data_IF_233056282970
#
_entry.id   IF_233056282970
#
_cell.length_a   1.000
_cell.length_b   1.000
_cell.length_c   1.000
_cell.angle_alpha   90.00
_cell.angle_beta   90.00
_cell.angle_gamma   90.00
#
_symmetry.space_group_name_H-M   'P 1'
#
loop_
_entity.id
_entity.type
_entity.pdbx_description
1 polymer ?
#
# COMPACT_ATOMS: atom_id res chain seq x y z
N UNK A 1 22.39 6.82 -25.98
CA UNK A 1 21.91 5.23 -25.79
C UNK A 1 21.40 5.08 -24.23
N UNK A 2 20.21 4.71 -24.21
CA UNK A 2 19.57 4.43 -22.97
C UNK A 2 20.23 2.63 -22.50
N UNK A 3 20.70 3.02 -21.21
CA UNK A 3 21.41 2.38 -20.48
C UNK A 3 20.06 1.20 -19.71
N UNK A 4 18.86 1.83 -19.65
CA UNK A 4 17.94 1.33 -19.41
C UNK A 4 16.90 0.16 -20.20
N UNK A 5 16.49 -0.72 -20.07
CA UNK A 5 15.83 -0.81 -21.43
C UNK A 5 14.33 -0.53 -20.88
N UNK A 6 13.81 -0.05 -22.00
CA UNK A 6 12.05 0.39 -22.12
C UNK A 6 11.39 -0.95 -21.39
N UNK A 7 11.14 -0.66 -20.31
CA UNK A 7 10.13 -1.79 -19.90
C UNK A 7 9.38 -2.03 -20.48
N UNK A 8 8.44 -3.12 -20.67
CA UNK A 8 7.52 -3.46 -21.75
C UNK A 8 6.21 -2.14 -21.40
N UNK A 9 5.05 -2.44 -22.20
CA UNK A 9 4.13 -1.13 -21.74
C UNK A 9 3.44 -1.40 -19.92
N UNK A 10 3.84 -0.73 -19.47
CA UNK A 10 3.20 -1.22 -17.79
C UNK A 10 1.70 -1.47 -18.08
N UNK A 11 1.07 -1.61 -16.91
CA UNK A 11 -0.47 -2.08 -16.85
C UNK A 11 -1.42 -0.40 -16.78
N UNK A 12 -0.30 0.61 -16.48
CA UNK A 12 -1.06 1.81 -16.71
C UNK A 12 -1.05 2.51 -17.57
N UNK A 13 0.13 2.12 -18.26
CA UNK A 13 0.34 3.27 -20.02
C UNK A 13 -0.32 1.94 -20.33
N UNK A 14 -0.79 0.84 -20.54
CA UNK A 14 -1.77 0.21 -21.42
C UNK A 14 -3.16 0.91 -21.44
N UNK A 15 -3.44 0.99 -20.19
CA UNK A 15 -4.90 1.43 -19.70
C UNK A 15 -4.88 2.92 -20.51
N UNK A 16 -4.12 3.83 -20.27
CA UNK A 16 -4.01 5.11 -20.58
C UNK A 16 -3.98 4.91 -22.79
N UNK A 17 -3.18 4.28 -23.19
CA UNK A 17 -3.41 3.59 -24.88
C UNK A 17 -5.03 3.10 -24.48
N UNK A 18 -5.67 2.42 -24.27
CA UNK A 18 -6.75 1.66 -24.11
C UNK A 18 -8.07 2.93 -24.11
N UNK A 19 -7.84 4.20 -23.08
CA UNK A 19 -8.57 5.31 -22.57
C UNK A 19 -8.56 6.25 -24.27
N UNK A 20 -7.20 6.40 -24.54
CA UNK A 20 -7.39 7.24 -26.10
C UNK A 20 -8.10 6.71 -26.81
N UNK A 21 -7.77 5.29 -27.31
CA UNK A 21 -8.19 4.63 -28.70
C UNK A 21 -9.80 4.56 -28.07
N UNK A 22 -10.01 4.33 -27.09
CA UNK A 22 -12.03 4.52 -27.40
C UNK A 22 -12.27 5.69 -27.06
N UNK A 23 -11.66 7.07 -26.84
CA UNK A 23 -12.29 8.24 -27.15
C UNK A 23 -11.84 8.64 -28.34
N UNK A 24 -10.67 8.30 -29.28
CA UNK A 24 -10.97 8.55 -30.89
C UNK A 24 -11.46 7.59 -31.47
N UNK A 25 -12.20 6.60 -31.20
CA UNK A 25 -13.53 6.01 -31.75
C UNK A 25 -14.56 6.44 -31.72
N UNK A 26 -14.60 6.49 -30.01
CA UNK A 26 -16.73 6.77 -30.08
C UNK A 26 -16.79 8.35 -29.94
N UNK A 27 -16.05 9.27 -29.70
CA UNK A 27 -15.44 10.48 -29.03
C UNK A 27 -16.48 10.82 -27.56
N UNK A 28 -16.76 9.66 -26.98
CA UNK A 28 -16.74 9.89 -25.54
C UNK A 28 -15.81 9.83 -24.85
N UNK A 29 -16.25 10.50 -23.68
CA UNK A 29 -15.20 10.09 -22.44
C UNK A 29 -15.75 8.90 -21.34
N UNK A 30 -14.48 8.29 -21.63
CA UNK A 30 -14.52 6.64 -20.46
C UNK A 30 -14.89 7.02 -19.19
N UNK A 31 -15.69 6.44 -18.64
CA UNK A 31 -15.56 6.21 -16.94
C UNK A 31 -14.81 5.25 -16.19
N UNK A 32 -13.48 6.32 -15.74
CA UNK A 32 -12.21 5.49 -15.18
C UNK A 32 -12.38 5.69 -14.17
N UNK A 33 -12.81 3.92 -13.86
CA UNK A 33 -12.76 3.08 -12.26
C UNK A 33 -11.28 2.13 -11.92
N UNK A 34 -10.21 3.04 -12.90
CA UNK A 34 -8.79 1.92 -12.67
C UNK A 34 -8.07 3.47 -11.73
N UNK A 35 -8.43 4.27 -11.69
CA UNK A 35 -7.25 5.35 -10.52
C UNK A 35 -7.40 4.78 -9.51
N UNK A 36 -6.24 4.30 -8.77
CA UNK A 36 -5.80 4.28 -7.03
C UNK A 36 -5.50 5.70 -6.39
N UNK A 37 -6.24 6.29 -6.87
CA UNK A 37 -6.17 7.85 -6.37
C UNK A 37 -6.96 7.96 -5.91
N UNK A 38 -7.11 9.00 -4.17
CA UNK A 38 -8.77 9.04 -4.04
C UNK A 38 -8.89 10.47 -4.85
N UNK A 39 -10.41 10.13 -4.73
CA UNK A 39 -11.20 11.73 -5.44
C UNK A 39 -11.63 12.54 -4.74
N UNK A 40 -11.37 13.77 -4.74
CA UNK A 40 -11.36 15.50 -3.65
C UNK A 40 -10.23 15.58 -3.08
N UNK A 41 -10.51 16.98 -2.78
CA UNK A 41 -9.18 17.84 -2.10
C UNK A 41 -8.65 17.44 -0.92
N UNK A 42 -7.97 17.72 -0.20
CA UNK A 42 -7.28 17.59 1.21
C UNK A 42 -8.41 18.37 2.25
N UNK A 43 -9.13 18.36 3.52
CA UNK A 43 -9.96 18.91 4.31
C UNK A 43 -9.18 20.47 4.10
N UNK A 44 -10.87 21.98 4.12
CA UNK A 44 -10.22 23.24 4.31
C UNK A 44 -9.43 22.96 5.60
N UNK A 45 -9.20 22.69 6.44
CA UNK A 45 -8.81 23.62 7.36
C UNK A 45 -7.19 22.69 7.32
N UNK A 46 -6.43 21.58 6.56
CA UNK A 46 -5.41 21.02 5.98
C UNK A 46 -4.76 22.53 5.34
N UNK A 47 -5.78 22.53 4.24
CA UNK A 47 -5.15 23.61 3.03
C UNK A 47 -5.36 25.10 3.84
N UNK A 48 -6.00 25.46 4.90
CA UNK A 48 -5.83 26.76 5.32
C UNK A 48 -3.90 26.82 6.45
N UNK A 49 -4.29 25.66 6.90
CA UNK A 49 -2.58 25.37 7.40
C UNK A 49 -1.56 25.39 6.58
N UNK A 50 -1.50 24.86 5.83
CA UNK A 50 -0.50 24.85 4.02
C UNK A 50 -0.26 25.86 3.90
N UNK A 51 -1.57 27.06 3.49
CA UNK A 51 -0.98 28.72 3.45
C UNK A 51 -0.19 29.09 4.71
N UNK A 52 -0.99 29.04 5.69
CA UNK A 52 -0.36 29.61 7.18
C UNK A 52 1.22 29.43 7.19
N UNK A 53 1.86 27.61 7.18
CA UNK A 53 2.76 27.55 7.55
C UNK A 53 3.93 28.16 5.95
N UNK A 54 3.10 27.82 4.74
CA UNK A 54 4.36 28.48 3.45
C UNK A 54 3.88 30.18 3.60
N UNK A 55 3.78 31.19 4.13
CA UNK A 55 3.91 32.09 4.48
C UNK A 55 4.49 32.53 5.78
N UNK A 56 4.64 31.42 6.98
CA UNK A 56 5.55 32.01 8.02
C UNK A 56 6.80 32.04 8.31
N UNK A 57 7.02 32.81 8.31
CA UNK A 57 9.12 32.93 8.00
C UNK A 57 9.96 32.79 8.88
N UNK A 58 9.48 31.18 9.75
CA UNK A 58 10.23 30.22 10.83
C UNK A 58 10.88 29.81 9.99
N UNK A 59 12.17 30.17 10.17
CA UNK A 59 13.69 29.31 9.69
C UNK A 59 12.86 27.48 9.68
N UNK A 60 12.53 26.82 10.25
CA UNK A 60 12.68 25.27 10.71
C UNK A 60 11.54 24.96 8.97
N UNK A 61 10.39 25.86 9.02
CA UNK A 61 9.33 26.05 8.03
C UNK A 61 10.00 25.72 6.38
N UNK A 62 11.22 26.62 6.17
CA UNK A 62 11.82 26.66 5.07
C UNK A 62 12.86 25.99 4.79
N UNK A 63 13.63 25.09 5.66
CA UNK A 63 14.37 24.48 5.87
C UNK A 63 14.66 22.71 5.54
N UNK A 64 15.96 22.01 5.86
CA UNK A 64 15.47 20.70 5.40
C UNK A 64 15.02 20.52 6.67
N UNK A 65 13.79 19.34 6.49
CA UNK A 65 13.31 18.52 7.88
C UNK A 65 14.35 17.59 8.08
N UNK A 66 15.14 17.05 7.16
CA UNK A 66 15.65 15.94 8.32
C UNK A 66 15.14 14.65 8.90
N UNK A 67 15.40 14.16 9.77
CA UNK A 67 15.19 13.30 10.59
C UNK A 67 13.63 14.50 11.88
N UNK A 68 13.74 15.46 11.80
CA UNK A 68 12.72 16.33 12.57
C UNK A 68 11.59 16.06 12.19
N UNK A 69 10.50 15.82 13.55
CA UNK A 69 9.16 15.84 13.91
C UNK A 69 8.55 17.18 14.14
N UNK A 70 8.31 17.69 12.81
CA UNK A 70 7.94 19.53 13.50
C UNK A 70 6.63 19.21 13.88
N UNK A 71 6.51 19.63 14.99
CA UNK A 71 4.91 19.68 15.51
C UNK A 71 4.70 18.10 16.00
N UNK A 72 4.99 17.23 16.26
CA UNK A 72 5.17 15.77 16.36
C UNK A 72 4.28 15.37 15.59
N UNK A 73 4.14 15.46 14.14
CA UNK A 73 4.03 15.18 12.96
C UNK A 73 3.25 13.72 12.82
N UNK A 74 4.65 12.65 13.21
CA UNK A 74 4.65 11.57 12.98
C UNK A 74 4.01 10.96 14.05
N UNK A 75 4.25 11.49 15.46
CA UNK A 75 3.69 10.28 16.67
C UNK A 75 2.45 10.56 16.21
N UNK A 76 1.78 11.88 16.00
CA UNK A 76 0.50 11.83 15.91
C UNK A 76 -0.31 11.53 15.16
N UNK A 77 0.19 11.38 13.98
CA UNK A 77 -0.41 10.50 12.94
C UNK A 77 -0.16 8.68 13.23
N UNK A 78 0.83 8.19 13.86
CA UNK A 78 0.87 7.11 14.47
C UNK A 78 -0.26 6.66 15.45
N UNK A 79 -0.81 7.96 16.29
CA UNK A 79 -1.48 7.75 17.23
C UNK A 79 -2.96 8.04 16.79
N UNK A 80 -3.42 8.26 16.01
CA UNK A 80 -4.39 8.64 14.47
C UNK A 80 -4.77 7.23 13.87
N UNK A 81 -3.79 6.71 13.54
CA UNK A 81 -3.84 5.97 11.80
C UNK A 81 -3.23 4.22 13.51
N UNK A 82 -2.12 3.88 13.68
CA UNK A 82 -1.86 3.01 14.44
C UNK A 82 -2.53 2.59 15.44
N UNK A 83 -3.07 3.68 16.60
CA UNK A 83 -3.84 3.63 17.56
C UNK A 83 -2.96 3.04 18.97
N UNK A 84 -1.85 3.35 18.84
CA UNK A 84 -0.34 3.34 19.70
C UNK A 84 0.10 5.05 19.96
N UNK A 85 0.23 5.10 21.33
CA UNK A 85 1.30 5.96 21.76
C UNK A 85 2.47 5.67 22.06
N UNK A 86 3.11 6.33 21.22
CA UNK A 86 4.98 5.69 20.92
C UNK A 86 5.71 6.48 22.22
N UNK A 87 5.28 7.24 23.08
CA UNK A 87 5.87 8.13 24.15
C UNK A 87 5.80 7.21 25.31
N UNK A 88 4.53 6.30 25.45
CA UNK A 88 4.46 4.91 25.81
C UNK A 88 5.34 3.52 25.92
N UNK A 89 5.98 3.60 24.62
CA UNK A 89 6.84 2.91 24.14
C UNK A 89 8.21 2.99 24.17
N UNK A 90 9.24 2.60 24.74
CA UNK A 90 10.67 3.34 25.17
C UNK A 90 11.32 2.53 23.98
N UNK A 91 11.13 1.35 23.37
CA UNK A 91 11.56 0.19 22.39
C UNK A 91 11.06 0.77 20.87
N UNK A 92 10.13 1.61 20.70
CA UNK A 92 9.65 2.02 19.38
C UNK A 92 10.04 3.45 19.42
N UNK A 93 10.08 3.63 17.87
CA UNK A 93 10.32 4.78 17.29
C UNK A 93 9.42 5.40 16.14
N UNK A 94 9.22 6.76 15.78
CA UNK A 94 8.18 6.89 14.54
C UNK A 94 9.17 8.07 14.15
N UNK A 95 8.64 7.90 12.96
CA UNK A 95 10.08 9.37 11.76
C UNK A 95 8.98 9.59 10.59
N UNK A 96 9.29 10.87 10.22
CA UNK A 96 8.10 11.56 9.19
C UNK A 96 9.34 10.94 8.07
N UNK A 97 8.20 10.81 7.14
CA UNK A 97 8.65 10.00 5.60
C UNK A 97 8.54 10.79 4.45
N UNK A 98 8.77 11.45 3.35
CA UNK A 98 8.36 11.55 1.99
C UNK A 98 7.21 10.63 1.48
N UNK A 99 6.98 9.93 2.19
CA UNK A 99 5.83 9.69 1.61
C UNK A 99 6.14 7.82 1.42
N UNK A 100 4.87 6.86 1.30
CA UNK A 100 5.17 5.50 1.84
C UNK A 100 6.17 4.85 0.54
N UNK A 101 5.65 5.46 -0.96
CA UNK A 101 6.57 4.68 -2.34
C UNK A 101 8.03 4.90 -2.17
N UNK A 102 8.53 6.32 -1.41
CA UNK A 102 10.07 7.13 -1.60
C UNK A 102 10.28 5.15 0.00
N UNK A 103 9.73 5.81 0.76
CA UNK A 103 10.33 4.75 1.93
C UNK A 103 10.24 2.91 1.98
N UNK A 104 9.16 2.47 1.02
CA UNK A 104 9.55 1.31 0.65
C UNK A 104 10.60 1.00 -0.42
N UNK A 105 11.03 1.83 -1.17
CA UNK A 105 12.29 1.38 -1.89
C UNK A 105 13.36 1.92 -1.06
N UNK A 106 14.16 1.85 -0.27
CA UNK A 106 14.85 2.26 0.84
C UNK A 106 14.48 0.94 1.66
N UNK A 107 13.82 0.25 2.23
CA UNK A 107 13.59 -0.42 3.04
C UNK A 107 14.78 -2.10 2.96
N UNK A 108 14.26 -2.78 1.66
CA UNK A 108 15.65 -3.45 1.19
C UNK A 108 17.45 -2.97 1.79
N UNK A 109 17.60 -1.71 1.61
CA UNK A 109 18.92 -1.29 2.03
C UNK A 109 19.20 -1.22 3.65
N UNK A 110 17.73 -0.74 4.12
CA UNK A 110 17.53 -0.98 5.49
C UNK A 110 17.83 -2.07 6.40
N UNK A 111 17.48 -3.32 5.19
CA UNK A 111 17.36 -4.65 5.74
C UNK A 111 18.85 -5.30 5.81
N UNK A 112 19.99 -4.16 5.29
CA UNK A 112 21.17 -4.38 4.83
C UNK A 112 21.99 -5.53 3.71
N UNK A 113 21.07 -5.15 2.81
CA UNK A 113 21.28 -5.59 1.31
C UNK A 113 22.43 -4.91 0.49
N UNK A 114 22.68 -3.72 1.03
CA UNK A 114 23.66 -2.56 0.82
C UNK A 114 25.32 -3.37 1.43
N UNK A 115 25.05 -4.18 2.47
CA UNK A 115 26.46 -4.35 2.94
C UNK A 115 27.39 -5.25 2.09
N UNK A 116 28.88 -4.75 2.28
CA UNK A 116 29.92 -5.57 1.26
C UNK A 116 29.41 -7.27 1.50
N UNK A 117 29.42 -8.00 2.03
CA UNK A 117 29.09 -9.72 2.09
C UNK A 117 28.38 -9.81 1.34
N UNK A 118 29.24 -10.24 0.31
CA UNK A 118 28.43 -10.55 -1.16
C UNK A 118 27.91 -12.40 -0.79
N UNK A 119 27.96 -13.04 -0.03
CA UNK A 119 26.69 -14.26 0.36
C UNK A 119 25.79 -13.78 0.76
N UNK A 120 25.65 -12.65 1.79
CA UNK A 120 24.57 -12.01 2.37
C UNK A 120 23.49 -11.39 0.47
N UNK A 121 24.35 -10.63 0.40
CA UNK A 121 23.90 -9.92 -1.13
C UNK A 121 22.88 -10.97 -1.77
N UNK A 122 23.84 -11.93 -2.71
CA UNK A 122 23.34 -13.15 -3.56
C UNK A 122 22.30 -13.78 -2.78
N UNK A 123 22.28 -14.04 -1.21
CA UNK A 123 21.51 -14.47 -0.54
C UNK A 123 20.43 -14.03 -0.37
N UNK A 124 20.18 -12.54 -0.50
CA UNK A 124 18.95 -11.67 0.09
C UNK A 124 17.67 -11.69 -0.42
N UNK A 125 16.70 -11.89 0.38
CA UNK A 125 15.59 -12.03 -0.32
C UNK A 125 14.18 -11.61 0.34
N UNK A 126 13.42 -11.33 -0.29
CA UNK A 126 12.42 -10.29 -0.03
C UNK A 126 10.97 -11.22 -0.16
N UNK A 127 10.19 -11.14 0.65
CA UNK A 127 8.34 -12.05 0.70
C UNK A 127 7.82 -10.89 0.35
N UNK A 128 6.90 -11.00 -0.36
CA UNK A 128 5.98 -9.97 -0.16
C UNK A 128 4.52 -10.91 -1.35
N UNK A 129 3.44 -9.98 -0.69
CA UNK A 129 2.51 -10.62 -1.03
C UNK A 129 1.90 -10.16 -2.55
N UNK A 130 1.04 -11.28 -3.47
CA UNK A 130 0.67 -10.77 -4.60
C UNK A 130 -1.00 -11.73 -4.77
N UNK A 131 -1.80 -10.69 -4.80
CA UNK A 131 -2.27 -9.54 -5.90
C UNK A 131 -2.04 -8.28 -5.22
N UNK A 132 -0.69 -7.41 -5.37
CA UNK A 132 -0.32 -6.40 -5.01
C UNK A 132 -0.07 -5.10 -5.72
N UNK A 133 -0.33 -3.79 -4.90
CA UNK A 133 0.60 -2.53 -6.00
C UNK A 133 1.99 -2.95 -5.27
N UNK A 134 3.04 -3.69 -6.22
CA UNK A 134 3.91 -4.45 -6.05
C UNK A 134 5.44 -3.13 -6.42
N UNK A 135 5.26 -1.98 -5.20
CA UNK A 135 6.42 -1.59 -5.53
C UNK A 135 7.83 -2.00 -5.04
N UNK A 136 7.62 -3.00 -3.78
CA UNK A 136 8.81 -3.55 -3.22
C UNK A 136 9.22 -4.74 -4.07
N UNK A 137 8.42 -5.37 -5.02
CA UNK A 137 9.16 -6.41 -5.82
C UNK A 137 9.53 -6.05 -6.86
N UNK A 138 9.50 -4.86 -7.00
CA UNK A 138 9.62 -4.09 -8.73
C UNK A 138 11.56 -3.54 -7.83
N UNK A 139 11.35 -3.02 -6.91
CA UNK A 139 12.47 -2.43 -6.41
C UNK A 139 13.52 -3.77 -6.13
N UNK A 140 13.00 -4.59 -5.49
CA UNK A 140 13.76 -5.83 -4.84
C UNK A 140 14.52 -6.18 -5.94
N UNK A 141 14.06 -6.78 -6.88
CA UNK A 141 14.11 -7.71 -8.09
C UNK A 141 14.77 -7.11 -9.28
N UNK A 142 13.96 -6.13 -9.51
CA UNK A 142 14.46 -5.60 -10.86
C UNK A 142 15.33 -4.29 -10.34
N UNK A 143 15.71 -3.55 -9.39
CA UNK A 143 16.48 -2.71 -9.81
C UNK A 143 18.12 -3.02 -8.00
N UNK A 144 17.28 -4.32 -7.06
CA UNK A 144 18.28 -3.73 -6.59
C UNK A 144 19.10 -5.85 -6.42
N UNK A 145 18.37 -6.54 -7.22
CA UNK A 145 18.75 -7.64 -7.22
C UNK A 145 18.52 -8.79 -6.20
N UNK A 146 17.72 -8.76 -5.90
CA UNK A 146 17.39 -9.40 -4.84
C UNK A 146 16.57 -10.82 -4.77
N UNK A 147 16.68 -11.46 -4.40
CA UNK A 147 15.75 -13.18 -4.87
C UNK A 147 14.35 -12.16 -4.33
N UNK A 148 13.42 -12.90 -4.74
CA UNK A 148 12.42 -12.52 -4.27
C UNK A 148 11.20 -14.49 -4.27
N UNK A 149 10.50 -13.85 -3.40
CA UNK A 149 9.27 -14.84 -2.94
C UNK A 149 8.36 -14.14 -3.09
N UNK A 150 7.03 -14.73 -3.41
CA UNK A 150 5.64 -14.52 -4.31
C UNK A 150 4.68 -15.04 -2.88
N UNK A 151 4.42 -14.39 -1.88
CA UNK A 151 3.62 -15.26 -1.28
C UNK A 151 1.83 -14.47 -1.68
N UNK A 152 1.37 -15.78 -2.33
CA UNK A 152 -0.24 -15.59 -2.62
C UNK A 152 -1.22 -15.61 -1.80
N UNK A 153 -2.09 -14.18 -2.32
CA UNK A 153 -3.02 -14.77 -1.61
C UNK A 153 -4.16 -15.19 -2.45
N UNK A 154 -5.15 -15.53 -1.67
CA UNK A 154 -6.45 -16.14 -2.47
C UNK A 154 -7.62 -15.92 -2.81
N UNK A 155 -8.30 -16.44 -3.20
CA UNK A 155 -9.50 -15.74 -2.89
C UNK A 155 -10.25 -16.48 -2.04
N UNK A 156 -10.40 -18.17 -2.52
CA UNK A 156 -10.74 -19.30 -1.16
C UNK A 156 -10.38 -18.39 0.26
N UNK A 157 -9.38 -17.58 0.70
CA UNK A 157 -9.09 -17.36 1.92
C UNK A 157 -9.51 -16.14 2.34
N UNK A 158 -10.73 -14.88 1.41
CA UNK A 158 -10.88 -14.12 1.25
C UNK A 158 -9.67 -13.08 0.59
N UNK A 159 -8.72 -13.29 0.19
CA UNK A 159 -7.39 -12.76 0.62
C UNK A 159 -6.71 -11.80 1.73
N UNK A 160 -7.15 -13.12 2.53
CA UNK A 160 -6.95 -12.94 3.68
C UNK A 160 -5.13 -13.79 4.33
N UNK A 161 -4.13 -13.42 5.20
CA UNK A 161 -2.90 -13.63 5.47
C UNK A 161 -3.61 -14.86 5.66
N UNK A 162 -2.03 -15.42 5.18
CA UNK A 162 -1.91 -17.31 5.58
C UNK A 162 -0.76 -17.50 5.56
N UNK A 163 -0.22 -17.99 6.55
CA UNK A 163 1.55 -18.09 7.01
C UNK A 163 1.63 -19.16 6.49
N UNK A 164 0.51 -19.97 6.24
CA UNK A 164 1.42 -21.86 5.49
C UNK A 164 1.19 -21.46 4.38
N UNK A 165 0.78 -20.75 3.29
CA UNK A 165 1.07 -20.37 2.33
C UNK A 165 2.39 -19.88 1.68
N UNK A 166 2.50 -18.36 2.72
CA UNK A 166 4.36 -17.96 2.75
C UNK A 166 5.39 -19.36 3.13
N UNK A 167 4.75 -20.08 4.09
CA UNK A 167 5.63 -21.86 4.08
C UNK A 167 6.19 -22.13 3.06
N UNK A 168 4.64 -22.00 2.23
CA UNK A 168 4.56 -22.96 1.45
C UNK A 168 5.57 -22.32 -0.20
N UNK A 169 5.35 -21.44 -0.35
CA UNK A 169 5.99 -19.90 -1.24
C UNK A 169 7.76 -20.71 -1.12
N UNK A 170 7.66 -19.98 0.00
CA UNK A 170 9.54 -19.94 0.61
C UNK A 170 10.01 -21.44 -0.09
N UNK A 171 9.19 -22.29 0.71
CA UNK A 171 9.76 -24.13 0.37
C UNK A 171 10.00 -24.10 -1.04
N UNK A 172 9.32 -23.77 -2.43
CA UNK A 172 8.85 -24.13 -3.54
C UNK A 172 10.24 -22.85 -3.98
N UNK A 173 10.37 -22.26 -3.14
CA UNK A 173 11.83 -20.88 -3.77
C UNK A 173 12.88 -21.85 -3.19
N UNK A 174 13.23 -23.08 -2.72
CA UNK A 174 14.22 -23.39 -1.95
C UNK A 174 14.90 -22.27 -0.41
N UNK A 175 14.17 -22.27 0.15
CA UNK A 175 14.12 -21.59 1.11
C UNK A 175 13.27 -21.49 2.43
N UNK A 176 13.62 -21.34 3.80
CA UNK A 176 13.10 -21.47 4.77
C UNK A 176 12.45 -20.39 5.15
N UNK A 177 13.33 -19.37 4.75
CA UNK A 177 13.10 -17.87 5.43
C UNK A 177 13.27 -16.65 4.27
N UNK A 178 13.23 -15.38 4.93
CA UNK A 178 13.20 -14.43 4.20
C UNK A 178 14.35 -13.50 5.02
N UNK A 179 14.96 -12.14 4.54
CA UNK A 179 15.24 -11.56 5.18
C UNK A 179 14.35 -10.45 5.63
N UNK A 180 13.43 -10.30 4.58
CA UNK A 180 12.31 -9.24 4.25
C UNK A 180 10.94 -9.99 4.30
N UNK A 181 9.94 -9.65 4.97
CA UNK A 181 8.50 -9.66 4.70
C UNK A 181 7.85 -8.24 4.69
N UNK A 182 7.16 -7.89 3.27
CA UNK A 182 6.83 -6.99 3.07
C UNK A 182 5.37 -7.85 2.75
N UNK A 183 4.40 -6.49 3.39
CA UNK A 183 2.87 -7.13 3.41
C UNK A 183 1.87 -5.64 2.80
N UNK A 184 1.08 -5.52 2.17
CA UNK A 184 0.08 -4.55 2.39
C UNK A 184 -1.32 -4.62 2.88
N UNK A 185 -1.70 -4.02 4.34
CA UNK A 185 -2.90 -4.29 4.68
C UNK A 185 -3.34 -3.06 5.30
N UNK A 186 -4.10 -2.60 5.23
CA UNK A 186 -5.36 -3.55 4.23
C UNK A 186 -4.97 -2.82 3.14
N UNK A 187 -5.08 -4.13 1.49
CA UNK A 187 -4.39 -4.30 0.80
C UNK A 187 -5.07 -3.12 -0.80
N UNK A 188 -4.78 -3.55 -1.85
CA UNK A 188 -4.41 -2.97 -2.96
C UNK A 188 -3.72 -4.02 -3.76
N UNK A 189 -4.83 -4.63 -4.70
CA UNK A 189 -6.21 -4.34 -4.86
C UNK A 189 -7.39 -4.74 -4.05
N UNK A 190 -6.84 -5.97 -3.32
CA UNK A 190 -7.95 -6.26 -2.18
C UNK A 190 -8.03 -5.42 -1.10
N UNK A 191 -9.39 -4.80 -0.88
CA UNK A 191 -9.21 -3.67 -0.53
C UNK A 191 -9.96 -4.59 1.29
N UNK A 192 -8.81 -5.84 1.55
CA UNK A 192 -9.00 -6.32 2.90
C UNK A 192 -8.09 -6.03 4.46
N UNK A 193 -8.56 -6.14 5.01
CA UNK A 193 -7.44 -5.66 6.41
C UNK A 193 -6.91 -7.02 6.53
N UNK A 194 -6.12 -6.87 8.25
CA UNK A 194 -5.98 -8.03 9.27
C UNK A 194 -6.45 -7.91 10.49
N UNK A 195 -6.51 -9.27 10.71
CA UNK A 195 -7.12 -9.86 12.35
C UNK A 195 -5.92 -9.14 13.31
N UNK A 196 -6.17 -9.56 14.54
CA UNK A 196 -4.87 -9.41 15.07
C UNK A 196 -4.54 -11.03 15.10
N UNK A 197 -5.56 -11.81 14.87
CA UNK A 197 -4.69 -13.42 14.90
C UNK A 197 -3.72 -13.29 13.48
N UNK A 198 -3.92 -12.91 12.82
CA UNK A 198 -3.56 -13.27 11.28
C UNK A 198 -1.89 -12.37 11.96
N UNK A 199 -1.83 -10.91 12.31
CA UNK A 199 -0.75 -10.58 12.38
C UNK A 199 0.01 -11.52 13.96
N UNK A 200 -0.51 -11.94 14.75
CA UNK A 200 -0.12 -12.59 16.14
C UNK A 200 0.86 -13.90 15.29
N UNK A 201 0.22 -14.86 14.16
CA UNK A 201 0.93 -16.09 13.54
C UNK A 201 1.67 -15.32 12.81
N UNK A 202 1.53 -14.57 12.08
CA UNK A 202 2.86 -14.20 11.23
C UNK A 202 3.63 -13.32 11.71
N UNK A 203 3.82 -12.73 12.96
CA UNK A 203 4.86 -12.11 14.25
C UNK A 203 5.48 -13.55 14.68
N UNK A 204 4.96 -14.31 14.94
CA UNK A 204 5.52 -15.29 15.44
C UNK A 204 6.32 -15.93 14.68
N UNK A 205 6.18 -16.33 13.33
CA UNK A 205 6.77 -16.98 12.23
C UNK A 205 7.67 -15.59 11.93
N UNK A 206 7.91 -14.68 12.33
CA UNK A 206 8.57 -14.09 11.28
C UNK A 206 10.42 -14.20 13.21
N UNK A 207 9.29 -14.03 14.14
CA UNK A 207 10.26 -13.90 15.58
C UNK A 207 11.08 -14.92 15.36
N UNK A 208 10.55 -16.69 15.22
CA UNK A 208 10.84 -18.12 14.62
C UNK A 208 12.33 -17.73 13.93
N UNK A 209 12.14 -17.47 12.64
CA UNK A 209 12.88 -17.48 11.45
C UNK A 209 13.79 -16.10 11.30
N UNK A 210 13.85 -15.13 12.55
CA UNK A 210 14.65 -14.19 12.88
C UNK A 210 14.76 -13.09 11.13
N UNK A 211 13.29 -12.62 10.75
CA UNK A 211 13.09 -11.71 9.58
C UNK A 211 12.25 -10.62 10.13
N UNK A 212 12.81 -10.05 9.40
CA UNK A 212 12.05 -7.94 9.68
C UNK A 212 10.46 -8.28 8.65
N UNK A 213 9.87 -7.33 9.47
CA UNK A 213 8.63 -7.41 9.17
C UNK A 213 8.04 -5.73 8.50
N UNK A 214 7.17 -5.66 7.66
CA UNK A 214 7.23 -4.55 6.59
C UNK A 214 5.61 -4.68 6.65
N UNK A 215 4.43 -3.54 7.00
CA UNK A 215 3.27 -3.44 6.70
C UNK A 215 3.21 -2.10 5.97
N UNK A 216 2.86 -1.86 4.56
CA UNK A 216 2.27 -0.65 4.21
C UNK A 216 0.82 -0.78 4.33
N UNK A 217 0.71 0.70 5.85
CA UNK A 217 -0.48 0.81 5.91
C UNK A 217 -1.12 2.32 5.41
N UNK A 218 -0.80 2.16 3.97
CA UNK A 218 -1.51 3.27 3.01
C UNK A 218 -3.42 3.65 3.50
N UNK A 219 -4.19 2.75 3.39
CA UNK A 219 -5.34 2.60 3.61
C UNK A 219 -5.91 2.57 5.53
N UNK A 220 -5.04 2.02 5.98
CA UNK A 220 -5.31 1.72 7.71
C UNK A 220 -6.04 2.63 8.03
N UNK A 221 -6.48 4.13 7.61
CA UNK A 221 -6.97 5.13 7.86
C UNK A 221 -8.38 5.13 7.32
N UNK A 222 -8.60 4.51 6.50
CA UNK A 222 -9.93 3.98 5.58
C UNK A 222 -10.41 2.47 6.02
N UNK A 223 -10.06 1.41 6.89
CA UNK A 223 -10.76 0.60 7.28
C UNK A 223 -12.30 0.95 8.18
N UNK A 224 -13.17 -0.02 7.79
CA UNK A 224 -14.47 -0.11 8.13
C UNK A 224 -14.33 -0.74 9.62
N UNK A 225 -14.50 0.09 10.72
CA UNK A 225 -14.80 -0.28 12.21
C UNK A 225 -14.61 -1.48 12.34
N UNK A 226 -13.83 -2.49 13.12
CA UNK A 226 -13.77 -4.24 13.46
C UNK A 226 -13.15 -4.34 12.28
N UNK A 227 -12.46 -4.01 11.18
CA UNK A 227 -12.53 -5.12 10.16
C UNK A 227 -10.91 -4.89 9.72
N UNK A 228 -10.09 -4.20 10.72
CA UNK A 228 -8.38 -4.26 10.64
C UNK A 228 -7.89 -4.14 12.23
N UNK A 229 -6.96 -4.74 12.29
CA UNK A 229 -6.18 -4.04 13.55
C UNK A 229 -5.01 -3.77 12.78
N UNK A 230 -4.06 -2.95 13.00
CA UNK A 230 -2.57 -2.31 12.13
C UNK A 230 -1.50 -3.25 13.04
N UNK A 231 -0.27 -3.35 12.09
CA UNK A 231 0.24 -4.29 13.03
C UNK A 231 0.91 -3.75 14.02
N UNK A 232 1.43 -2.22 13.73
CA UNK A 232 1.60 -1.53 15.28
C UNK A 232 1.08 -2.00 16.92
N UNK A 233 -0.56 -1.83 16.46
CA UNK A 233 -1.20 -2.29 17.27
C UNK A 233 -1.03 -3.61 17.97
N UNK A 234 -0.10 -4.47 17.48
CA UNK A 234 -0.09 -5.53 17.77
C UNK A 234 1.11 -6.21 17.98
N UNK A 235 2.01 -5.77 17.37
CA UNK A 235 3.46 -5.97 17.40
C UNK A 235 3.77 -5.09 18.21
N UNK A 236 3.63 -4.07 19.20
CA UNK A 236 4.08 -3.19 19.92
C UNK A 236 4.19 -4.11 21.43
N UNK A 237 3.49 -5.55 21.67
CA UNK A 237 3.65 -6.59 22.44
C UNK A 237 4.23 -7.22 22.31
N UNK A 238 5.81 -7.49 21.10
CA UNK A 238 6.47 -8.73 20.82
C UNK A 238 7.64 -7.69 20.26
N UNK A 239 8.59 -7.75 21.84
CA UNK A 239 9.66 -6.84 21.58
C UNK A 239 11.20 -7.59 21.09
N UNK A 240 10.77 -9.08 20.69
CA UNK A 240 11.53 -9.59 19.81
C UNK A 240 11.66 -9.22 18.40
N UNK A 241 10.29 -8.59 17.93
CA UNK A 241 10.24 -8.42 16.44
C UNK A 241 10.96 -7.26 15.89
N UNK A 242 11.87 -7.67 15.07
CA UNK A 242 12.26 -6.08 14.27
C UNK A 242 11.09 -5.92 12.98
N UNK A 243 10.29 -4.77 13.53
CA UNK A 243 8.98 -4.41 12.55
C UNK A 243 9.07 -2.70 12.00
N UNK A 244 8.30 -2.13 10.97
CA UNK A 244 7.94 -1.07 10.63
C UNK A 244 6.27 -1.45 10.20
N UNK A 245 5.58 -0.39 10.17
CA UNK A 245 4.42 -0.16 10.08
C UNK A 245 4.28 1.69 9.37
N UNK A 246 3.78 1.87 8.35
CA UNK A 246 4.30 2.87 7.41
C UNK A 246 2.49 3.34 7.15
N UNK A 247 2.13 4.97 7.50
CA UNK A 247 1.00 5.28 7.39
C UNK A 247 1.24 6.66 6.19
N UNK A 248 0.09 7.07 5.63
CA UNK A 248 0.07 8.12 4.77
C UNK A 248 -1.10 9.12 4.89
N UNK A 249 -0.81 9.67 4.50
CA UNK A 249 -1.77 11.46 4.32
C UNK A 249 -2.98 11.13 2.49
N UNK A 250 -1.90 10.21 2.41
CA UNK A 250 -2.19 10.19 0.57
C UNK A 250 -3.87 9.87 0.52
N UNK A 251 -3.98 8.98 0.91
CA UNK A 251 -5.28 8.17 1.21
C UNK A 251 -6.51 8.98 2.16
N UNK A 252 -5.84 9.31 3.12
CA UNK A 252 -6.41 8.92 4.46
C UNK A 252 -7.07 10.61 4.26
N UNK A 253 -6.57 11.89 4.06
CA UNK A 253 -7.01 12.74 4.08
C UNK A 253 -6.97 13.57 2.05
N UNK A 254 -7.14 12.95 1.29
CA UNK A 254 -6.96 12.71 -0.19
C UNK A 254 -5.75 13.91 -0.48
N UNK A 255 -4.58 13.44 -0.13
CA UNK A 255 -3.71 14.53 -0.52
C UNK A 255 -2.29 13.91 -0.53
N UNK A 256 -2.20 12.83 -1.46
CA UNK A 256 -1.06 12.39 -2.55
C UNK A 256 -0.38 13.45 -2.71
N UNK A 257 -0.48 14.83 -3.21
CA UNK A 257 0.70 15.54 -3.71
C UNK A 257 1.49 16.51 -2.61
N UNK A 258 1.04 16.00 -0.77
CA UNK A 258 1.54 16.50 -0.15
C UNK A 258 3.00 15.94 0.01
N UNK A 259 3.08 14.20 -0.27
CA UNK A 259 4.09 13.99 -0.35
C UNK A 259 4.66 12.93 1.29
N UNK A 260 3.48 13.33 1.99
CA UNK A 260 3.89 13.01 3.39
C UNK A 260 3.21 11.79 4.26
N UNK A 261 3.86 11.32 4.81
CA UNK A 261 3.53 9.91 5.80
C UNK A 261 4.49 9.95 6.91
N UNK A 262 4.22 8.87 7.51
CA UNK A 262 5.04 8.45 8.84
C UNK A 262 5.03 6.92 8.91
N UNK A 263 6.32 6.47 9.70
CA UNK A 263 6.79 5.21 9.83
C UNK A 263 6.73 5.19 11.25
N UNK A 264 6.56 3.71 11.81
CA UNK A 264 6.66 3.20 13.41
C UNK A 264 7.13 1.97 13.15
N UNK A 265 7.83 1.47 14.78
CA UNK A 265 8.28 0.25 14.53
C UNK A 265 9.44 0.27 15.65
N UNK A 266 9.94 -1.03 15.65
CA UNK A 266 11.03 -1.34 17.07
C UNK A 266 12.18 -0.69 16.46
N UNK A 267 13.14 -0.23 17.42
CA UNK A 267 13.61 1.02 17.61
C UNK A 267 15.34 0.77 16.48
N UNK A 268 15.91 0.04 16.34
CA UNK A 268 16.58 -0.73 15.78
C UNK A 268 16.29 -0.48 14.51
N UNK A 269 15.08 -1.20 13.84
CA UNK A 269 14.89 -0.96 12.74
C UNK A 269 14.61 0.35 11.89
N UNK A 270 13.88 0.90 13.12
CA UNK A 270 13.34 2.55 12.46
C UNK A 270 15.12 3.31 12.61
N UNK A 271 15.91 3.03 13.09
CA UNK A 271 17.13 3.85 13.29
C UNK A 271 18.22 3.15 11.60
N UNK A 272 18.16 2.05 11.66
CA UNK A 272 18.57 1.84 10.35
C UNK A 272 18.10 2.03 9.20
N UNK A 273 16.18 2.66 9.37
CA UNK A 273 16.03 2.99 7.67
C UNK A 273 16.14 4.92 7.96
N UNK A 274 16.57 5.09 9.14
CA UNK A 274 16.92 6.50 9.01
C UNK A 274 18.39 6.45 8.78
N UNK A 275 19.23 5.80 9.10
CA UNK A 275 20.50 6.00 8.13
C UNK A 275 20.64 5.42 6.87
N UNK A 276 19.76 5.19 6.22
CA UNK A 276 19.69 4.85 4.60
C UNK A 276 19.18 6.13 4.01
N UNK A 277 17.81 6.76 4.96
CA UNK A 277 17.23 7.66 4.81
C UNK A 277 17.88 8.96 4.67
N UNK A 278 18.52 9.13 5.39
CA UNK A 278 19.33 10.75 5.99
C UNK A 278 20.41 10.70 4.35
N UNK A 279 20.80 9.79 3.49
CA UNK A 279 21.37 9.91 2.63
C UNK A 279 21.15 9.75 1.45
N UNK A 280 19.39 9.96 1.28
CA UNK A 280 18.58 9.79 0.29
C UNK A 280 17.87 11.00 0.09
N UNK A 281 17.08 11.01 1.08
CA UNK A 281 16.08 12.62 0.96
C UNK A 281 16.49 13.30 2.50
N UNK A 282 15.92 14.71 2.13
CA UNK A 282 16.22 15.17 3.28
C UNK A 282 15.04 15.75 3.95
N UNK A 283 14.10 14.65 4.09
CA UNK A 283 12.80 14.69 4.72
C UNK A 283 11.40 15.19 3.75
N UNK A 284 10.15 15.33 4.82
CA UNK A 284 9.16 15.84 4.29
C UNK A 284 9.44 17.27 3.94
N UNK A 285 7.90 17.85 2.97
CA UNK A 285 8.40 18.99 3.05
C UNK A 285 7.85 19.90 4.39
N UNK A 286 8.45 20.26 5.10
CA UNK A 286 8.59 21.23 6.30
C UNK A 286 7.62 21.92 6.95
N UNK A 287 6.92 23.00 6.27
CA UNK A 287 5.47 23.32 6.07
C UNK A 287 4.27 22.81 6.28
N UNK A 288 4.41 22.09 5.23
CA UNK A 288 3.33 20.44 4.91
C UNK A 288 3.47 19.86 6.60
N UNK A 289 4.34 19.28 6.85
CA UNK A 289 4.69 18.84 8.10
C UNK A 289 4.09 18.97 8.95
N UNK A 290 4.32 20.32 8.87
CA UNK A 290 3.88 21.32 10.46
C UNK A 290 2.57 21.84 10.24
N UNK A 291 1.80 21.84 8.97
CA UNK A 291 0.15 21.91 8.75
C UNK A 291 -0.27 20.74 9.47
N UNK A 292 0.56 19.34 9.05
CA UNK A 292 -0.52 18.62 9.40
C UNK A 292 -0.33 18.25 10.87
N UNK A 293 0.84 18.59 11.48
CA UNK A 293 1.49 18.09 12.85
C UNK A 293 0.07 19.71 14.20
N UNK A 294 0.24 20.22 13.26
CA UNK A 294 -0.95 21.33 14.07
C UNK A 294 -2.65 20.83 13.54
N UNK A 295 -2.55 20.36 12.75
CA UNK A 295 -4.12 19.79 12.19
C UNK A 295 -4.32 18.58 13.64
N UNK A 296 -3.35 17.86 13.72
CA UNK A 296 -3.72 16.61 14.47
C UNK A 296 -3.47 16.43 15.99
N UNK A 297 -3.37 18.18 16.39
CA UNK A 297 -3.24 18.72 17.74
C UNK A 297 -4.83 18.23 17.99
N UNK A 298 -5.87 18.92 17.14
CA UNK A 298 -7.17 18.87 17.30
C UNK A 298 -7.69 17.69 17.08
N UNK A 299 -7.71 16.13 17.88
CA UNK A 299 -7.84 15.10 17.69
C UNK A 299 -9.30 14.96 16.90
N UNK A 300 -10.45 15.52 17.49
CA UNK A 300 -11.62 15.25 17.41
C UNK A 300 -12.14 16.11 15.79
N UNK A 301 -11.00 17.12 15.20
CA UNK A 301 -11.63 17.60 13.93
C UNK A 301 -10.78 16.94 13.01
N UNK A 302 -9.76 16.20 13.55
CA UNK A 302 -8.74 15.65 12.38
C UNK A 302 -9.62 13.84 12.70
N UNK A 303 -10.23 13.25 13.31
CA UNK A 303 -11.06 12.25 13.37
C UNK A 303 -12.42 12.40 12.34
N UNK A 304 -13.10 13.87 13.28
CA UNK A 304 -14.26 14.21 11.94
C UNK A 304 -13.68 14.15 10.60
N UNK A 305 -12.74 14.97 10.24
CA UNK A 305 -12.51 14.93 8.25
C UNK A 305 -11.97 13.55 8.34
N UNK A 306 -11.69 12.52 8.93
CA UNK A 306 -11.30 11.37 8.53
C UNK A 306 -12.58 10.25 8.11
N UNK A 307 -13.30 10.39 9.20
CA UNK A 307 -15.11 9.87 9.02
C UNK A 307 -15.74 10.51 8.03
N UNK A 308 -16.11 11.56 7.87
CA UNK A 308 -16.58 12.49 6.66
C UNK A 308 -15.61 11.90 4.92
N UNK A 309 -14.54 11.56 4.66
CA UNK A 309 -13.87 11.05 3.68
C UNK A 309 -14.40 9.46 4.02
N UNK A 310 -14.12 8.47 5.02
CA UNK A 310 -14.44 6.82 4.94
C UNK A 310 -16.39 7.36 4.54
N UNK A 311 -16.85 7.85 4.96
CA UNK A 311 -18.54 8.19 4.89
C UNK A 311 -18.74 8.14 2.90
N UNK A 312 -18.06 9.24 2.69
CA UNK A 312 -17.98 9.41 1.07
C UNK A 312 -17.60 8.35 0.26
N UNK A 313 -16.95 7.59 1.04
CA UNK A 313 -16.61 6.06 -0.05
C UNK A 313 -17.47 4.82 0.16
N UNK A 314 -17.57 4.69 1.88
CA UNK A 314 -18.97 3.63 1.23
C UNK A 314 -20.16 4.06 1.24
N UNK A 315 -20.70 5.38 0.65
CA UNK A 315 -21.48 5.65 0.19
C UNK A 315 -21.76 5.39 -1.44
N UNK A 316 -19.91 5.50 -1.70
CA UNK A 316 -19.73 5.15 -3.52
C UNK A 316 -19.68 3.10 -3.43
N UNK A 317 -19.44 2.56 -2.55
CA UNK A 317 -18.77 1.84 -2.83
C UNK A 317 -20.39 0.72 -2.17
N UNK A 318 -21.33 1.33 -1.72
CA UNK A 318 -22.25 0.65 -1.48
C UNK A 318 -23.71 0.68 -2.75
N UNK A 319 -22.75 1.65 -3.54
CA UNK A 319 -23.81 1.91 -5.31
C UNK A 319 -23.17 0.99 -5.96
N UNK A 320 -21.91 1.21 -6.23
CA UNK A 320 -21.18 0.54 -7.17
C UNK A 320 -21.00 -1.17 -7.11
N UNK A 321 -20.88 -1.80 -5.34
CA UNK A 321 -20.99 -3.02 -5.22
C UNK A 321 -21.99 -3.87 -5.82
N UNK A 322 -23.23 -3.08 -5.73
CA UNK A 322 -24.68 -3.92 -6.28
C UNK A 322 -24.33 -3.79 -7.60
N UNK A 323 -24.28 -2.56 -8.40
CA UNK A 323 -24.27 -2.44 -9.62
C UNK A 323 -22.99 -3.60 -10.15
N UNK A 324 -22.01 -3.27 -9.55
CA UNK A 324 -21.16 -4.69 -10.95
C UNK A 324 -21.71 -6.18 -10.64
N UNK A 325 -22.55 -6.06 -9.15
CA UNK A 325 -23.05 -7.58 -9.38
C UNK A 325 -24.41 -8.16 -9.75
N UNK A 326 -25.10 -7.03 -10.23
CA UNK A 326 -25.82 -6.48 -11.10
C UNK A 326 -25.62 -6.87 -12.69
N UNK A 327 -24.40 -6.25 -12.90
CA UNK A 327 -23.87 -6.94 -14.24
C UNK A 327 -23.42 -7.95 -14.26
N UNK A 328 -22.79 -8.95 -13.38
CA UNK A 328 -23.16 -10.59 -13.48
C UNK A 328 -21.50 -10.81 -13.33
N UNK A 329 -21.12 -9.51 -12.37
CA UNK A 329 -19.33 -9.70 -11.47
C UNK A 329 -19.45 -10.40 -10.46
N UNK A 330 -18.62 -11.50 -10.13
CA UNK A 330 -18.65 -12.62 -8.96
C UNK A 330 -17.58 -12.00 -7.80
N UNK A 331 -17.78 -11.55 -6.55
CA UNK A 331 -16.80 -10.61 -5.67
C UNK A 331 -15.34 -11.47 -5.91
N UNK A 332 -14.18 -11.25 -5.32
CA UNK A 332 -13.28 -12.46 -5.30
C UNK A 332 -13.14 -12.26 -3.71
N UNK A 333 -13.53 -11.12 -3.15
CA UNK A 333 -13.07 -11.09 -1.54
C UNK A 333 -13.94 -9.95 -1.35
N UNK A 334 -14.06 -9.43 0.39
CA UNK A 334 -14.88 -8.36 0.96
C UNK A 334 -14.22 -7.66 0.80
N UNK A 335 -14.64 -6.49 0.49
CA UNK A 335 -14.41 -4.82 0.59
C UNK A 335 -14.44 -4.55 1.99
N UNK A 336 -13.68 -4.20 2.47
CA UNK A 336 -13.38 -3.86 4.35
C UNK A 336 -12.59 -2.60 4.39
N UNK A 337 -11.75 -2.24 3.49
CA UNK A 337 -11.54 -0.77 3.72
C UNK A 337 -10.79 -0.14 2.12
N UNK A 338 -10.60 1.35 2.02
CA UNK A 338 -10.44 2.07 1.37
C UNK A 338 -11.50 2.42 0.05
N UNK A 339 -11.53 1.92 -1.13
CA UNK A 339 -12.24 2.74 -2.17
C UNK A 339 -12.09 1.39 -3.47
N UNK A 340 -11.90 0.64 -3.23
CA UNK A 340 -11.63 -0.66 -4.01
C UNK A 340 -12.75 -1.65 -4.17
N UNK A 341 -12.44 -2.61 -5.13
CA UNK A 341 -13.35 -3.46 -4.95
C UNK A 341 -12.67 -4.41 -6.23
N UNK A 342 -12.74 -5.75 -6.15
CA UNK A 342 -11.96 -6.77 -6.42
C UNK A 342 -13.16 -8.15 -7.28
N UNK A 343 -13.21 -8.51 -8.38
CA UNK A 343 -13.70 -9.17 -8.97
C UNK A 343 -13.24 -10.09 -9.88
N UNK A 344 -13.81 -11.97 -9.92
CA UNK A 344 -13.35 -12.28 -10.82
C UNK A 344 -13.30 -12.20 -12.05
N UNK A 345 -12.73 -12.44 -13.16
CA UNK A 345 -13.06 -11.97 -14.67
C UNK A 345 -13.74 -13.18 -14.79
N UNK A 346 -14.82 -13.11 -15.46
CA UNK A 346 -15.92 -14.06 -16.55
C UNK A 346 -15.23 -14.69 -17.39
N UNK A 347 -15.63 -15.73 -17.93
CA UNK A 347 -15.19 -16.64 -19.01
C UNK A 347 -15.66 -16.19 -20.42
N UNK A 348 -16.39 -15.21 -20.10
CA UNK A 348 -16.74 -14.86 -21.16
C UNK A 348 -17.50 -13.03 -20.93
N UNK A 349 -17.31 -12.58 -22.25
CA UNK A 349 -17.50 -11.22 -22.27
C UNK A 349 -18.37 -10.62 -23.85
N UNK A 350 -19.65 -10.15 -23.79
CA UNK A 350 -20.08 -9.53 -24.89
C UNK A 350 -20.52 -10.60 -26.40
N UNK A 351 -21.16 -11.92 -25.48
CA UNK A 351 -21.21 -13.16 -26.27
C UNK A 351 -19.67 -13.34 -26.91
N UNK A 352 -18.60 -13.08 -26.65
CA UNK A 352 -17.42 -13.84 -26.85
C UNK A 352 -17.05 -14.23 -25.94
N UNK A 353 -16.10 -16.10 -25.80
CA UNK A 353 -15.28 -16.46 -24.94
C UNK A 353 -13.83 -15.95 -24.82
N UNK A 354 -13.57 -15.66 -23.40
CA UNK A 354 -11.79 -15.18 -22.90
C UNK A 354 -11.08 -16.12 -22.98
N UNK A 355 -10.06 -15.97 -23.38
CA UNK A 355 -8.56 -16.82 -23.17
C UNK A 355 -8.58 -17.37 -21.65
N UNK A 356 -7.58 -17.96 -21.21
CA UNK A 356 -7.72 -18.62 -20.10
C UNK A 356 -6.54 -17.89 -19.56
N UNK A 357 -5.32 -17.70 -20.72
CA UNK A 357 -4.48 -16.66 -20.06
C UNK A 357 -4.54 -15.68 -20.84
N UNK A 358 -3.97 -14.49 -19.88
CA UNK A 358 -4.32 -13.08 -19.87
C UNK A 358 -6.02 -12.79 -19.97
N UNK A 359 -6.21 -14.02 -19.48
CA UNK A 359 -8.07 -13.45 -19.24
C UNK A 359 -8.28 -11.92 -18.90
N UNK A 360 -7.56 -11.71 -17.91
CA UNK A 360 -8.03 -10.31 -17.04
C UNK A 360 -7.66 -9.05 -17.85
N UNK A 361 -6.74 -9.53 -18.30
CA UNK A 361 -6.27 -8.29 -19.43
C UNK A 361 -7.54 -8.16 -20.72
N UNK A 362 -7.85 -10.01 -21.36
CA UNK A 362 -8.72 -9.86 -22.23
C UNK A 362 -10.18 -9.23 -21.68
N UNK A 363 -10.53 -9.31 -21.09
CA UNK A 363 -11.74 -8.97 -20.30
C UNK A 363 -11.76 -7.52 -19.96
N UNK A 364 -10.30 -7.06 -19.40
CA UNK A 364 -10.53 -4.80 -19.34
C UNK A 364 -10.64 -4.76 -20.65
N UNK A 365 -9.79 -4.81 -21.70
CA UNK A 365 -10.06 -4.65 -22.90
C UNK A 365 -11.28 -4.84 -23.81
N UNK A 366 -11.95 -5.92 -23.17
CA UNK A 366 -13.19 -5.78 -23.86
C UNK A 366 -14.07 -4.95 -23.39
N UNK A 367 -13.83 -4.64 -21.95
CA UNK A 367 -15.24 -3.92 -21.11
C UNK A 367 -14.46 -2.17 -21.34
N UNK A 368 -13.90 -1.79 -21.56
CA UNK A 368 -13.45 -0.50 -22.00
C UNK A 368 -13.54 -0.41 -23.67
N UNK A 369 -13.35 -1.44 -24.46
CA UNK A 369 -13.88 -1.39 -25.83
C UNK A 369 -15.30 -0.72 -25.74
N UNK A 370 -16.52 -2.02 -25.38
CA UNK A 370 -17.73 -1.82 -25.70
C UNK A 370 -18.39 -0.75 -24.68
N UNK A 371 -17.45 -0.32 -23.61
CA UNK A 371 -18.55 0.31 -22.22
C UNK A 371 -17.77 1.69 -22.22
N UNK A 372 -16.62 1.51 -22.31
CA UNK A 372 -15.59 2.95 -22.24
C UNK A 372 -15.86 2.82 -20.23
N UNK A 373 -15.89 1.46 -19.20
CA UNK A 373 -15.72 1.33 -18.11
C UNK A 373 -14.28 0.89 -18.44
N UNK A 374 -13.22 1.43 -17.24
CA UNK A 374 -11.68 1.56 -17.35
C UNK A 374 -12.04 0.53 -16.03
N UNK A 375 -11.19 -0.64 -15.98
CA UNK A 375 -10.62 -1.50 -14.40
C UNK A 375 -9.48 -1.62 -14.25
N UNK A 376 -8.58 -2.19 -13.47
CA UNK A 376 -7.29 -2.69 -13.70
C UNK A 376 -7.05 -4.16 -13.38
N UNK A 377 -6.44 -4.92 -14.10
CA UNK A 377 -6.62 -5.87 -14.36
C UNK A 377 -5.25 -6.84 -13.11
N UNK A 378 -5.58 -7.67 -13.25
CA UNK A 378 -4.84 -8.56 -11.55
C UNK A 378 -4.94 -9.69 -12.22
N UNK A 379 -3.42 -10.64 -11.91
CA UNK A 379 -3.52 -12.19 -11.65
C UNK A 379 -3.22 -12.53 -9.85
N UNK A 380 -3.97 -13.77 -9.60
CA UNK A 380 -3.67 -14.13 -8.11
C UNK A 380 -3.21 -15.61 -8.58
N UNK A 381 -3.10 -16.68 -8.15
CA UNK A 381 -2.86 -17.70 -7.51
C UNK A 381 -3.72 -18.49 -6.83
N UNK A 382 -4.71 -19.39 -7.23
CA UNK A 382 -5.51 -20.48 -6.54
C UNK A 382 -4.48 -21.58 -5.38
N UNK A 383 -5.53 -21.96 -4.49
CA UNK A 383 -4.66 -23.07 -4.25
C UNK A 383 -4.47 -24.26 -4.43
N UNK A 384 -4.61 -24.67 -5.91
CA UNK A 384 -4.34 -25.49 -6.98
C UNK A 384 -2.95 -24.93 -7.27
N UNK A 385 -2.44 -23.67 -7.18
CA UNK A 385 -1.37 -22.97 -8.11
C UNK A 385 -2.17 -22.57 -9.31
N UNK A 386 -3.56 -22.29 -9.82
CA UNK A 386 -3.82 -21.92 -11.06
C UNK A 386 -3.60 -20.47 -10.81
N UNK A 387 -3.49 -19.72 -11.78
CA UNK A 387 -4.21 -18.29 -12.34
C UNK A 387 -5.26 -17.84 -11.58
N UNK A 388 -5.66 -17.09 -11.02
CA UNK A 388 -7.21 -16.41 -10.74
C UNK A 388 -6.68 -14.83 -11.18
N UNK A 389 -7.59 -14.88 -12.50
CA UNK A 389 -8.04 -13.45 -12.98
C UNK A 389 -9.08 -12.98 -12.50
N UNK A 390 -8.75 -11.55 -12.29
CA UNK A 390 -9.15 -10.70 -11.10
C UNK A 390 -9.26 -9.35 -11.74
N UNK A 391 -10.22 -8.33 -11.86
CA UNK A 391 -10.45 -6.94 -12.17
C UNK A 391 -10.35 -6.22 -10.58
N UNK A 392 -9.86 -5.64 -10.26
CA UNK A 392 -10.30 -4.21 -9.78
C UNK A 392 -11.18 -2.49 -10.54
N UNK A 393 -11.87 -2.39 -9.78
CA UNK A 393 -12.84 -1.18 -9.72
C UNK A 393 -12.49 0.25 -8.58
N UNK A 394 -12.64 1.32 -8.61
CA UNK A 394 -12.48 2.05 -7.57
C UNK A 394 -13.22 2.71 -7.66
#
# INVERSE_FOLDING_TARGET
>A
MRLIPPAGINLFQLIYVLIRDYKKRTGLEPLNLSLGNPDGIPPAAIRTLKAKYAQDPGYDFHTYAEDKDLLGFAKKMVRMHGGIEVENHPDLRALPIAGIKTATALIPLACGLHLPDKARRDGFRVASNLPAYDVIGTWSDAYLGAKRTVWPLATSDNMRLNVARLKSALKKDGAERADLIFVIRPGNPAAVGASKAEWQELIRFCIEEKMRLVNDGAYAGLAAAGTHATLASVAKDYPALEWLELYSVSKSYNDPGARLGALVGSKDFVEDFALVKGNTDSGPVPGVMAAYGEFFSDETSAKSALAEIRSLYEKRLAYLIPALKAAGLRPACTTEAGFFTLWHTPESAFGQALPLEGRAEAFNRAVIAETGIVGVHFTSTSELGKPEPLIRYA
#
